data_IF_518006075428
#
_entry.id   IF_518006075428
#
_cell.length_a   1.000
_cell.length_b   1.000
_cell.length_c   1.000
_cell.angle_alpha   90.00
_cell.angle_beta   90.00
_cell.angle_gamma   90.00
#
_symmetry.space_group_name_H-M   'P 1'
#
loop_
_entity.id
_entity.type
_entity.pdbx_description
1 polymer ?
#
# COMPACT_ATOMS: atom_id res chain seq x y z
N UNK A 1 4.24 -14.64 20.19
CA UNK A 1 2.73 -14.15 19.88
C UNK A 1 2.28 -15.00 18.55
N UNK A 2 1.47 -15.90 18.49
CA UNK A 2 0.54 -16.17 17.86
C UNK A 2 -0.37 -15.63 16.87
N UNK A 3 -0.60 -14.57 15.59
CA UNK A 3 -1.84 -14.08 15.21
C UNK A 3 -2.13 -14.77 14.85
N UNK A 4 -3.81 -14.95 15.87
CA UNK A 4 -4.64 -15.58 15.55
C UNK A 4 -5.71 -15.00 14.91
N UNK A 5 -5.65 -15.31 13.02
CA UNK A 5 -6.87 -14.46 12.26
C UNK A 5 -7.89 -15.20 12.52
N UNK A 6 -9.23 -14.93 12.56
CA UNK A 6 -10.32 -15.47 12.54
C UNK A 6 -10.28 -16.36 11.24
N UNK A 7 -10.88 -17.71 11.00
CA UNK A 7 -11.25 -18.76 9.73
C UNK A 7 -12.00 -18.04 8.60
N UNK A 8 -11.79 -18.30 7.47
CA UNK A 8 -12.74 -18.16 7.16
C UNK A 8 -14.29 -18.68 7.06
N UNK A 9 -15.52 -18.47 7.43
CA UNK A 9 -16.57 -19.32 7.98
C UNK A 9 -16.63 -20.44 7.11
N UNK A 10 -17.36 -20.90 7.62
CA UNK A 10 -18.16 -22.42 6.71
C UNK A 10 -17.97 -21.92 5.50
N UNK A 11 -17.58 -22.92 4.26
CA UNK A 11 -18.20 -22.65 3.08
C UNK A 11 -17.21 -21.95 2.15
N UNK A 12 -16.38 -20.73 2.45
CA UNK A 12 -15.86 -19.68 2.18
C UNK A 12 -14.59 -20.32 2.33
N UNK A 13 -13.70 -19.86 0.96
CA UNK A 13 -12.14 -19.88 0.80
C UNK A 13 -11.32 -18.29 1.73
N UNK A 14 -10.76 -18.83 1.86
CA UNK A 14 -10.03 -17.87 3.01
C UNK A 14 -8.49 -18.36 2.62
N UNK A 15 -7.42 -16.92 3.13
CA UNK A 15 -6.10 -17.38 2.70
C UNK A 15 -5.25 -18.67 3.79
N UNK A 16 -3.89 -19.18 2.49
CA UNK A 16 -3.33 -20.22 3.40
C UNK A 16 -2.45 -19.54 4.39
N UNK A 17 -3.08 -20.37 5.92
CA UNK A 17 -2.62 -20.03 7.22
C UNK A 17 -1.00 -20.23 7.03
N UNK A 18 -0.61 -21.01 6.60
CA UNK A 18 1.13 -21.35 6.51
C UNK A 18 1.56 -20.54 5.94
N UNK A 19 1.34 -20.13 4.72
CA UNK A 19 1.59 -18.77 3.81
C UNK A 19 1.76 -17.60 4.75
N UNK A 20 0.68 -17.30 5.42
CA UNK A 20 0.15 -16.29 6.44
C UNK A 20 0.88 -15.95 7.21
N UNK A 21 1.57 -17.24 8.20
CA UNK A 21 1.96 -17.18 9.46
C UNK A 21 3.60 -17.22 8.63
N UNK A 22 3.87 -18.13 7.68
CA UNK A 22 5.80 -17.84 7.70
C UNK A 22 6.07 -16.19 7.07
N UNK A 23 4.86 -15.57 6.13
CA UNK A 23 5.10 -14.19 5.92
C UNK A 23 5.05 -13.42 7.60
N UNK A 24 4.47 -13.56 8.05
CA UNK A 24 4.61 -12.44 9.02
C UNK A 24 5.67 -12.74 10.30
N UNK A 25 6.23 -14.33 10.26
CA UNK A 25 7.34 -14.53 10.64
C UNK A 25 8.73 -13.50 10.03
N UNK A 26 8.49 -13.94 8.65
CA UNK A 26 10.08 -13.34 8.13
C UNK A 26 9.69 -11.99 7.91
N UNK A 27 8.43 -11.21 8.18
CA UNK A 27 8.68 -9.69 8.16
C UNK A 27 8.89 -9.37 9.60
N UNK A 28 8.44 -10.42 10.43
CA UNK A 28 9.00 -10.18 12.05
C UNK A 28 10.44 -9.76 12.26
N UNK A 29 11.26 -11.17 11.57
CA UNK A 29 12.35 -10.88 11.57
C UNK A 29 13.44 -9.73 10.97
N UNK A 30 12.98 -9.39 9.65
CA UNK A 30 12.91 -8.18 9.26
C UNK A 30 13.29 -6.92 9.91
N UNK A 31 12.15 -6.82 10.71
CA UNK A 31 11.61 -5.63 11.35
C UNK A 31 12.77 -5.59 13.00
N UNK A 32 12.91 -6.51 13.50
CA UNK A 32 13.90 -6.74 14.71
C UNK A 32 15.28 -6.61 14.03
N UNK A 33 15.75 -6.55 12.76
CA UNK A 33 16.93 -6.59 12.63
C UNK A 33 17.04 -5.66 11.53
N UNK A 34 17.56 -4.37 11.97
CA UNK A 34 17.92 -2.97 10.96
C UNK A 34 18.78 -3.43 9.82
N UNK A 35 19.49 -4.26 9.76
CA UNK A 35 20.86 -4.30 8.39
C UNK A 35 20.38 -5.76 7.92
N UNK A 36 19.58 -6.52 7.49
CA UNK A 36 18.95 -7.51 6.70
C UNK A 36 18.36 -6.51 5.98
N UNK A 37 18.28 -7.16 4.50
CA UNK A 37 17.67 -6.84 3.39
C UNK A 37 16.10 -6.45 3.18
N UNK A 38 15.85 -4.98 3.23
CA UNK A 38 14.51 -4.00 3.77
C UNK A 38 13.60 -5.10 3.00
N UNK A 39 12.67 -5.44 3.91
CA UNK A 39 11.06 -5.89 3.40
C UNK A 39 10.66 -4.87 3.05
N UNK A 40 10.10 -4.44 1.79
CA UNK A 40 9.64 -3.04 1.91
C UNK A 40 8.10 -2.69 2.25
N UNK A 41 7.73 -1.40 1.74
CA UNK A 41 6.31 -1.54 1.95
C UNK A 41 5.55 -1.92 0.89
N UNK A 42 6.08 -1.55 -0.21
CA UNK A 42 5.90 -2.18 -1.65
C UNK A 42 6.22 -3.85 -1.59
N UNK A 43 7.19 -4.40 -1.06
CA UNK A 43 7.15 -5.66 -0.92
C UNK A 43 5.91 -5.96 -0.11
N UNK A 44 5.57 -5.51 1.29
CA UNK A 44 4.30 -5.97 1.90
C UNK A 44 3.01 -6.20 0.72
N UNK A 45 2.72 -5.14 0.24
CA UNK A 45 1.89 -4.70 -0.71
C UNK A 45 1.61 -5.34 -2.16
N UNK A 46 2.51 -6.38 -2.19
CA UNK A 46 2.79 -7.13 -3.29
C UNK A 46 2.68 -8.18 -3.46
N UNK A 47 2.65 -8.84 -1.95
CA UNK A 47 2.39 -9.93 -1.43
C UNK A 47 1.00 -10.94 -1.96
N UNK A 48 1.04 -11.43 -2.08
CA UNK A 48 -0.48 -12.68 -2.77
C UNK A 48 -0.70 -14.23 -1.75
N UNK A 49 -1.65 -14.75 -1.11
CA UNK A 49 -1.50 -15.57 -0.38
C UNK A 49 -2.60 -16.14 -1.58
N UNK A 50 -2.28 -17.77 -1.51
CA UNK A 50 -3.37 -18.63 -1.96
C UNK A 50 -4.88 -18.77 -1.54
N UNK A 51 -5.88 -18.81 -1.85
CA UNK A 51 -6.81 -19.00 -1.59
C UNK A 51 -7.38 -20.66 -1.51
N UNK A 52 -7.50 -21.07 -0.14
CA UNK A 52 -7.89 -22.47 0.61
C UNK A 52 -9.22 -22.67 1.19
N UNK A 53 -9.90 -24.04 1.25
CA UNK A 53 -10.76 -23.99 1.95
C UNK A 53 -10.39 -24.05 3.54
N UNK A 54 -11.13 -23.35 4.54
CA UNK A 54 -11.09 -23.11 5.39
C UNK A 54 -9.76 -22.58 6.13
N UNK A 55 -9.43 -21.75 5.19
CA UNK A 55 -8.48 -20.53 5.06
C UNK A 55 -8.57 -19.57 6.22
N UNK A 56 -7.49 -18.72 6.59
CA UNK A 56 -7.82 -17.11 7.42
C UNK A 56 -8.80 -16.14 6.75
N UNK A 57 -9.25 -15.90 7.52
CA UNK A 57 -10.86 -14.58 6.94
C UNK A 57 -9.59 -13.73 6.15
N UNK A 58 -9.85 -13.46 4.69
CA UNK A 58 -9.12 -12.64 4.02
C UNK A 58 -8.87 -10.72 4.56
N UNK A 59 -10.53 -10.36 5.26
CA UNK A 59 -10.48 -9.17 5.86
C UNK A 59 -9.94 -8.76 6.91
N UNK A 60 -9.51 -10.15 7.81
CA UNK A 60 -8.45 -9.90 8.90
C UNK A 60 -6.80 -9.96 8.58
N UNK A 61 -6.69 -10.94 7.59
CA UNK A 61 -5.57 -10.96 7.28
C UNK A 61 -5.17 -9.32 6.52
N UNK A 62 -6.46 -8.68 5.45
CA UNK A 62 -5.64 -7.73 4.82
C UNK A 62 -5.87 -6.26 5.67
N UNK A 63 -6.62 -6.19 6.93
CA UNK A 63 -6.31 -5.05 7.73
C UNK A 63 -5.15 -5.46 8.52
N UNK A 64 -4.42 -6.29 8.72
CA UNK A 64 -3.21 -6.97 9.46
C UNK A 64 -1.98 -6.29 8.60
N UNK A 65 -2.23 -6.68 7.33
CA UNK A 65 -1.37 -6.42 6.17
C UNK A 65 -0.83 -4.73 5.94
N UNK A 66 -2.17 -4.55 6.29
CA UNK A 66 -2.56 -2.76 5.78
C UNK A 66 -1.44 -1.95 7.41
N UNK A 67 -1.84 -2.47 8.72
CA UNK A 67 -0.98 -1.92 9.68
C UNK A 67 0.36 -2.58 9.74
N UNK A 68 0.90 -3.29 8.80
CA UNK A 68 2.55 -4.04 8.71
C UNK A 68 2.55 -2.74 8.19
N UNK A 69 2.23 -2.67 7.00
CA UNK A 69 2.62 -1.83 5.30
C UNK A 69 3.00 -0.55 5.98
N UNK A 70 1.96 0.07 7.13
CA UNK A 70 2.07 1.61 7.69
C UNK A 70 3.80 1.61 8.53
N UNK A 71 3.72 0.62 9.23
CA UNK A 71 4.65 0.16 10.29
C UNK A 71 6.05 1.16 9.32
N UNK A 72 5.99 -0.24 8.52
CA UNK A 72 7.05 -0.03 7.39
C UNK A 72 7.44 1.06 6.67
N UNK A 73 6.22 1.38 6.09
CA UNK A 73 6.15 2.53 5.42
C UNK A 73 6.78 3.83 6.11
N UNK A 74 6.33 4.07 7.99
CA UNK A 74 7.04 5.08 8.27
C UNK A 74 8.69 4.88 8.74
N UNK A 75 9.13 3.81 8.64
CA UNK A 75 10.27 3.53 8.80
C UNK A 75 11.18 3.72 7.78
N UNK A 76 11.16 3.50 6.62
CA UNK A 76 11.49 3.40 5.50
C UNK A 76 11.68 5.02 4.91
N UNK A 77 10.43 5.96 5.28
CA UNK A 77 10.19 7.19 5.46
C UNK A 77 11.69 7.55 6.53
N UNK A 78 11.78 7.37 7.76
CA UNK A 78 12.99 7.78 8.61
C UNK A 78 14.43 7.03 8.39
N UNK A 79 14.56 6.37 7.29
CA UNK A 79 15.48 5.61 6.73
C UNK A 79 15.97 6.93 5.76
N UNK A 80 14.87 7.28 4.73
CA UNK A 80 15.28 8.36 3.74
C UNK A 80 15.58 9.65 4.51
N UNK A 81 15.17 10.13 5.38
CA UNK A 81 15.17 10.92 5.89
C UNK A 81 16.55 11.02 6.47
N UNK A 82 16.57 9.82 7.20
CA UNK A 82 18.30 10.14 7.42
C UNK A 82 19.23 10.03 6.95
N UNK A 83 19.31 9.08 5.49
CA UNK A 83 19.89 9.35 4.29
C UNK A 83 19.96 10.71 3.74
N UNK A 84 19.57 11.73 3.48
CA UNK A 84 19.19 12.26 2.18
C UNK A 84 18.70 13.42 3.10
N UNK A 85 18.68 13.65 4.31
CA UNK A 85 18.57 14.90 5.60
C UNK A 85 16.80 15.50 5.18
N UNK A 86 16.88 15.96 6.40
CA UNK A 86 15.61 16.40 6.25
C UNK A 86 14.94 17.72 5.46
N UNK A 87 15.88 18.57 5.11
CA UNK A 87 15.46 19.34 4.22
C UNK A 87 15.26 19.63 3.26
N UNK A 88 16.67 18.23 2.64
CA UNK A 88 16.19 18.00 0.85
C UNK A 88 15.23 16.94 0.39
N UNK A 89 15.02 16.15 1.78
CA UNK A 89 13.76 15.20 1.68
C UNK A 89 12.49 16.24 1.37
N UNK A 90 12.20 17.25 2.16
CA UNK A 90 11.21 18.35 1.96
C UNK A 90 11.01 19.04 0.84
N UNK A 91 12.08 19.25 0.15
CA UNK A 91 12.00 19.68 -0.88
C UNK A 91 11.50 18.86 -2.31
N UNK A 92 11.91 17.60 -1.94
CA UNK A 92 11.86 16.17 -3.14
C UNK A 92 10.74 15.89 -2.89
N UNK A 93 9.59 16.07 -1.63
CA UNK A 93 8.50 15.77 -1.87
C UNK A 93 7.50 16.77 -1.73
N UNK A 94 8.31 18.05 -1.39
CA UNK A 94 7.35 19.20 -2.33
C UNK A 94 7.27 19.40 -3.69
N UNK A 95 7.97 18.78 -4.25
CA UNK A 95 8.33 18.52 -5.62
C UNK A 95 7.14 17.81 -6.39
N UNK A 96 7.64 16.07 -5.99
CA UNK A 96 6.45 15.23 -5.91
C UNK A 96 5.08 15.60 -5.78
N UNK A 97 4.76 16.39 -4.67
CA UNK A 97 3.58 16.80 -4.47
C UNK A 97 2.99 17.80 -5.92
N UNK A 98 3.95 18.90 -5.86
CA UNK A 98 3.10 19.86 -6.89
C UNK A 98 3.66 18.83 -8.19
N UNK A 99 4.25 17.99 -8.46
CA UNK A 99 4.29 17.16 -9.87
C UNK A 99 2.51 16.37 -9.93
N UNK A 100 2.17 15.82 -8.72
CA UNK A 100 0.55 15.17 -8.40
C UNK A 100 -0.25 16.27 -8.92
N UNK A 101 -0.13 16.83 -8.21
CA UNK A 101 -1.18 18.28 -8.18
C UNK A 101 -1.53 18.70 -9.58
N UNK A 102 -0.46 18.88 -9.99
CA UNK A 102 -0.78 19.28 -11.83
C UNK A 102 -1.21 18.40 -12.73
N UNK A 103 -0.64 17.53 -12.33
CA UNK A 103 -1.38 15.84 -13.00
C UNK A 103 -3.26 15.83 -12.62
N UNK A 104 -2.99 16.12 -11.46
CA UNK A 104 -4.86 15.82 -11.26
C UNK A 104 -5.33 17.23 -11.45
N UNK A 105 -5.16 18.24 -11.54
CA UNK A 105 -5.58 19.92 -12.20
C UNK A 105 -6.08 19.60 -13.54
N UNK A 106 -5.66 18.42 -14.44
CA UNK A 106 -6.04 18.34 -15.72
C UNK A 106 -7.47 18.10 -15.72
N UNK A 107 -7.98 18.42 -16.75
CA UNK A 107 -9.46 18.82 -17.43
C UNK A 107 -10.16 17.25 -16.85
N UNK A 108 -11.59 17.37 -16.59
CA UNK A 108 -12.17 16.08 -16.05
C UNK A 108 -12.19 15.12 -17.29
N UNK A 109 -11.69 13.50 -16.79
CA UNK A 109 -11.61 12.29 -17.54
C UNK A 109 -10.35 12.27 -18.50
N UNK A 110 -9.42 13.44 -18.58
CA UNK A 110 -8.27 13.78 -19.46
C UNK A 110 -7.27 13.58 -17.92
N UNK A 111 -7.24 13.36 -17.22
CA UNK A 111 -6.10 13.41 -16.32
C UNK A 111 -5.12 12.16 -16.79
N UNK A 112 -5.37 10.94 -17.37
CA UNK A 112 -4.63 10.10 -18.02
C UNK A 112 -5.42 9.30 -19.04
N UNK A 113 -3.84 9.11 -19.73
CA UNK A 113 -4.25 8.43 -21.16
C UNK A 113 -5.43 7.24 -21.23
N UNK A 114 -5.86 7.22 -22.30
CA UNK A 114 -6.76 6.37 -21.98
C UNK A 114 -6.09 5.11 -23.05
N UNK A 115 -6.74 3.60 -22.39
CA UNK A 115 -6.26 2.44 -22.93
C UNK A 115 -7.12 2.18 -24.12
N UNK A 116 -6.90 2.31 -25.44
CA UNK A 116 -7.74 1.66 -26.50
C UNK A 116 -8.12 0.30 -27.20
N UNK A 117 -8.94 0.17 -27.53
CA UNK A 117 -9.84 -1.17 -27.65
C UNK A 117 -8.38 -2.20 -27.99
N UNK A 118 -7.91 -3.16 -27.71
CA UNK A 118 -8.94 -4.04 -27.54
C UNK A 118 -8.72 -4.76 -25.84
N UNK A 119 -8.05 -3.34 -24.97
CA UNK A 119 -7.46 -3.74 -23.62
C UNK A 119 -8.80 -2.54 -22.97
N UNK A 120 -8.92 -3.14 -21.73
CA UNK A 120 -9.94 -2.77 -20.24
C UNK A 120 -9.10 -1.95 -19.89
N UNK A 121 -9.43 -0.48 -19.76
CA UNK A 121 -9.05 0.73 -18.70
C UNK A 121 -9.95 0.83 -17.45
N UNK A 122 -9.66 1.59 -16.24
CA UNK A 122 -10.50 2.30 -15.55
C UNK A 122 -11.62 2.97 -15.94
N UNK A 123 -12.23 2.95 -15.55
CA UNK A 123 -14.25 3.84 -15.68
C UNK A 123 -13.27 5.23 -15.00
N UNK A 124 -13.28 6.03 -15.91
CA UNK A 124 -13.28 7.79 -16.45
C UNK A 124 -13.84 8.25 -15.11
N UNK A 125 -14.65 8.26 -14.96
CA UNK A 125 -16.19 8.79 -13.88
C UNK A 125 -15.14 8.49 -12.43
N UNK A 126 -14.93 7.15 -12.13
CA UNK A 126 -14.53 7.22 -11.06
C UNK A 126 -12.94 7.06 -10.57
N UNK A 127 -12.48 7.19 -11.79
CA UNK A 127 -10.32 7.95 -11.93
C UNK A 127 -11.29 9.16 -11.83
N UNK A 128 -11.86 10.10 -11.78
CA UNK A 128 -11.87 11.52 -11.48
C UNK A 128 -12.56 11.51 -10.23
N UNK A 129 -13.37 10.87 -9.77
CA UNK A 129 -13.53 10.82 -8.50
C UNK A 129 -12.63 10.38 -7.10
N UNK A 130 -12.37 9.93 -7.90
CA UNK A 130 -10.66 8.94 -6.90
C UNK A 130 -10.03 10.15 -6.76
N UNK A 131 -8.89 10.85 -7.88
CA UNK A 131 -8.70 11.73 -7.92
C UNK A 131 -8.98 13.30 -7.24
N UNK A 132 -10.35 13.79 -7.48
CA UNK A 132 -10.66 14.55 -6.55
C UNK A 132 -10.35 14.20 -4.75
N UNK A 133 -10.74 13.25 -4.36
CA UNK A 133 -10.19 12.34 -3.15
C UNK A 133 -8.40 12.83 -2.87
N UNK A 134 -7.77 12.18 -3.57
CA UNK A 134 -6.54 12.38 -3.56
C UNK A 134 -5.87 13.80 -3.83
N UNK A 135 -6.79 14.91 -4.10
CA UNK A 135 -6.06 16.05 -4.29
C UNK A 135 -6.74 17.16 -3.36
N UNK A 136 -8.35 16.44 -2.60
CA UNK A 136 -8.37 17.12 -1.40
C UNK A 136 -7.48 16.42 -0.20
N UNK A 137 -6.96 15.29 -0.36
CA UNK A 137 -5.99 15.01 0.77
C UNK A 137 -4.51 15.53 0.74
N UNK A 138 -4.38 15.76 -0.23
CA UNK A 138 -3.02 16.43 -0.36
C UNK A 138 -2.99 18.17 0.14
N UNK A 139 -3.89 18.37 -0.62
CA UNK A 139 -3.99 19.80 -0.03
C UNK A 139 -4.71 20.17 1.54
N UNK A 140 -5.22 19.05 2.26
CA UNK A 140 -5.13 19.51 3.74
C UNK A 140 -3.97 19.18 4.59
N UNK A 141 -3.31 18.01 3.95
CA UNK A 141 -1.90 17.63 4.41
C UNK A 141 -0.80 18.88 4.62
N UNK A 142 -1.58 19.86 5.00
CA UNK A 142 -0.59 21.78 4.81
C UNK A 142 -0.84 22.24 5.90
N UNK A 143 -1.48 21.77 7.38
CA UNK A 143 -1.45 22.24 8.31
C UNK A 143 -0.79 20.72 9.51
#
# INVERSE_FOLDING_TARGET
MSYEFSRAGKRKRGYDLTQVNEFLVYARQQFTNPESTILSAESIRSVRFKLVKDGYSISAVDAAMEKLEDVFAARELEQSIRVVGLEEFNVLFAEGKELLLNRLANRRRRKFKRRGFPYRGYNRRQVDKFCSLVATHLANDTE
#
